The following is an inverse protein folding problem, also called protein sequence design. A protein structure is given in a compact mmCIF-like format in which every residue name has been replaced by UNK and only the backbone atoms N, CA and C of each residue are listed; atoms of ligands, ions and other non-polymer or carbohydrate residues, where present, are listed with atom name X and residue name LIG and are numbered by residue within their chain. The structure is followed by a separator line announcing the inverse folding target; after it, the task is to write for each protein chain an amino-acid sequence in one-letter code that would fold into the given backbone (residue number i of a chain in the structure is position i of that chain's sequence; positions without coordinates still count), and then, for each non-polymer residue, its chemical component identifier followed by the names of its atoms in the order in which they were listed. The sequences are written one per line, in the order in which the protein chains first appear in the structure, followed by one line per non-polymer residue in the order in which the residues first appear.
data_IF_269002532638
#
_entry.id   IF_269002532638
#
_cell.length_a   1.000
_cell.length_b   1.000
_cell.length_c   1.000
_cell.angle_alpha   90.00
_cell.angle_beta   90.00
_cell.angle_gamma   90.00
#
_symmetry.space_group_name_H-M   'P 1'
#
loop_
_entity.id
_entity.type
_entity.pdbx_description
1 polymer ?
#
# COMPACT_ATOMS: atom_id res chain seq x y z
N UNK A 1 -23.24 -48.48 -25.66
CA UNK A 1 -23.18 -49.17 -24.57
C UNK A 1 -21.99 -49.33 -24.25
N UNK A 2 -21.14 -48.70 -23.64
CA UNK A 2 -20.12 -49.36 -22.94
C UNK A 2 -18.84 -48.62 -22.26
N UNK A 3 -19.27 -48.28 -20.70
CA UNK A 3 -18.52 -47.67 -20.06
C UNK A 3 -16.99 -48.37 -19.98
N UNK A 4 -16.27 -47.22 -19.99
CA UNK A 4 -15.05 -47.61 -18.51
C UNK A 4 -14.05 -46.52 -18.23
N UNK A 5 -14.59 -45.70 -16.88
CA UNK A 5 -13.74 -45.70 -15.78
C UNK A 5 -12.36 -44.71 -15.74
N UNK A 6 -12.70 -43.57 -15.04
CA UNK A 6 -11.59 -43.34 -14.17
C UNK A 6 -10.48 -43.44 -14.08
N UNK A 7 -9.17 -42.63 -14.16
CA UNK A 7 -8.40 -42.49 -13.51
C UNK A 7 -8.17 -40.41 -13.07
N UNK A 8 -8.57 -40.85 -12.04
CA UNK A 8 -8.27 -39.10 -10.95
C UNK A 8 -6.85 -39.70 -10.51
N UNK A 9 -5.85 -39.20 -11.18
CA UNK A 9 -4.21 -38.63 -10.67
C UNK A 9 -4.53 -38.07 -9.29
N UNK A 10 -4.73 -38.44 -8.37
CA UNK A 10 -3.93 -37.94 -7.10
C UNK A 10 -2.53 -37.92 -7.28
N UNK A 11 -1.83 -36.31 -7.63
CA UNK A 11 -0.72 -36.20 -7.35
C UNK A 11 -0.34 -35.39 -5.90
N UNK A 12 -0.08 -36.47 -5.42
CA UNK A 12 0.30 -36.31 -4.05
C UNK A 12 1.62 -35.43 -4.13
N UNK A 13 1.27 -34.32 -3.73
CA UNK A 13 3.09 -33.25 -3.57
C UNK A 13 3.10 -33.36 -2.22
N UNK A 14 4.42 -34.16 -1.44
CA UNK A 14 5.17 -34.09 -0.39
C UNK A 14 4.94 -32.89 -0.11
N UNK A 15 4.77 -32.57 1.45
CA UNK A 15 5.31 -31.90 2.11
C UNK A 15 7.07 -31.62 2.39
N UNK A 16 7.56 -30.43 2.27
CA UNK A 16 9.02 -30.31 2.05
C UNK A 16 9.50 -28.83 1.80
N UNK A 17 9.60 -28.15 2.67
CA UNK A 17 10.94 -27.04 3.00
C UNK A 17 11.02 -25.79 1.93
N UNK A 18 10.92 -24.51 2.87
CA UNK A 18 11.34 -23.47 3.40
C UNK A 18 11.52 -22.61 2.01
N UNK A 19 9.92 -21.77 2.63
CA UNK A 19 9.94 -20.45 2.32
C UNK A 19 9.99 -19.73 3.57
N UNK A 20 11.09 -18.83 4.21
CA UNK A 20 10.91 -18.41 5.48
C UNK A 20 10.25 -16.99 5.72
N UNK A 21 9.07 -17.05 5.88
CA UNK A 21 7.83 -16.75 6.55
C UNK A 21 8.73 -15.27 7.66
N UNK A 22 8.88 -14.13 6.64
CA UNK A 22 8.84 -12.97 7.49
C UNK A 22 7.61 -12.21 7.46
N UNK A 23 6.45 -12.64 7.76
CA UNK A 23 4.93 -12.09 8.45
C UNK A 23 4.83 -12.43 9.69
N UNK A 24 5.34 -11.56 10.41
CA UNK A 24 5.33 -11.83 11.88
C UNK A 24 4.26 -10.81 12.50
N UNK A 25 3.09 -11.44 12.69
CA UNK A 25 2.33 -10.87 13.57
C UNK A 25 2.08 -9.54 14.29
N UNK A 26 1.12 -8.62 13.94
CA UNK A 26 1.03 -7.26 15.06
C UNK A 26 -0.93 -8.36 15.76
N UNK A 27 -0.06 -8.72 17.06
CA UNK A 27 -0.75 -8.90 18.00
C UNK A 27 -0.77 -8.29 19.39
N UNK A 28 -1.28 -6.99 18.56
CA UNK A 28 -1.89 -5.76 19.71
C UNK A 28 -3.42 -5.70 19.51
N UNK A 29 -3.91 -6.28 20.57
CA UNK A 29 -5.38 -6.54 20.78
C UNK A 29 -6.11 -4.73 20.74
N UNK A 30 -5.82 -4.18 19.59
CA UNK A 30 -6.31 -2.67 19.67
C UNK A 30 -8.22 -3.19 19.09
N UNK A 31 -9.06 -2.62 20.21
CA UNK A 31 -10.57 -2.69 20.18
C UNK A 31 -10.53 -1.76 19.48
N UNK A 32 -11.06 -1.53 18.17
CA UNK A 32 -12.17 -0.39 17.24
C UNK A 32 -12.88 -0.40 17.81
N UNK A 33 -13.38 0.65 18.24
CA UNK A 33 -14.79 1.52 18.63
C UNK A 33 -15.76 1.04 17.29
N UNK A 34 -16.79 0.15 18.07
CA UNK A 34 -17.58 -0.22 16.98
C UNK A 34 -18.96 0.76 16.87
N UNK A 35 -19.26 1.82 16.73
CA UNK A 35 -20.27 2.07 16.41
C UNK A 35 -21.16 1.47 15.78
N UNK A 36 -22.00 0.94 16.26
CA UNK A 36 -23.61 0.34 15.16
C UNK A 36 -24.37 1.67 15.02
N UNK A 37 -25.08 1.32 13.58
CA UNK A 37 -25.58 2.36 13.46
C UNK A 37 -26.67 1.92 12.27
N UNK A 38 -27.78 1.54 12.41
CA UNK A 38 -29.00 0.76 11.80
C UNK A 38 -28.81 1.09 10.32
N UNK A 39 -28.82 0.12 9.32
CA UNK A 39 -28.86 0.43 7.92
C UNK A 39 -29.67 0.73 7.27
N UNK A 40 -30.75 1.57 7.24
CA UNK A 40 -31.62 1.67 6.20
C UNK A 40 -31.43 1.48 4.68
N UNK A 41 -31.90 1.11 3.80
CA UNK A 41 -31.54 0.70 2.58
C UNK A 41 -31.72 1.60 1.47
N UNK A 42 -30.55 3.05 1.40
CA UNK A 42 -31.25 3.79 0.18
C UNK A 42 -29.54 4.42 -0.83
N UNK A 43 -29.38 4.26 -2.16
CA UNK A 43 -28.57 4.22 -2.67
C UNK A 43 -27.79 5.50 -2.58
N UNK A 44 -26.98 5.90 -1.79
CA UNK A 44 -26.01 7.26 -2.37
C UNK A 44 -24.79 7.22 -2.41
N UNK A 45 -24.26 7.52 -3.46
CA UNK A 45 -22.87 7.13 -3.69
C UNK A 45 -22.12 8.28 -3.73
N UNK A 46 -22.28 9.17 -2.32
CA UNK A 46 -21.11 10.36 -2.31
C UNK A 46 -21.13 10.58 -0.94
N UNK A 47 -20.45 9.75 -0.15
CA UNK A 47 -20.75 9.34 1.76
C UNK A 47 -19.07 9.53 2.40
N UNK A 48 -18.29 9.82 1.31
CA UNK A 48 -16.62 9.95 2.04
C UNK A 48 -15.50 10.54 1.26
N UNK A 49 -16.08 11.93 1.23
CA UNK A 49 -15.85 12.86 0.68
C UNK A 49 -14.96 13.21 2.00
N UNK A 50 -13.38 13.42 2.30
CA UNK A 50 -12.65 14.37 3.25
C UNK A 50 -12.28 15.30 2.87
N UNK A 51 -12.68 16.32 4.31
CA UNK A 51 -12.51 18.27 4.22
C UNK A 51 -11.25 18.74 3.99
N UNK A 52 -10.69 19.63 4.07
CA UNK A 52 -9.31 20.37 3.55
C UNK A 52 -8.47 20.95 4.94
N UNK A 53 -8.45 19.82 6.15
CA UNK A 53 -7.57 20.02 7.13
C UNK A 53 -6.71 18.65 7.58
N UNK A 54 -6.78 17.83 5.98
CA UNK A 54 -6.18 16.68 6.29
C UNK A 54 -4.36 16.63 6.53
N UNK A 55 -3.99 17.55 6.08
CA UNK A 55 -2.53 17.93 6.30
C UNK A 55 -1.99 18.02 8.07
N UNK A 56 -3.10 18.67 8.63
CA UNK A 56 -2.70 19.11 9.86
C UNK A 56 -2.96 17.80 10.75
N UNK A 57 -4.05 16.53 10.59
CA UNK A 57 -4.17 15.54 11.21
C UNK A 57 -2.52 14.99 11.02
N UNK A 58 -2.51 14.83 9.83
CA UNK A 58 -1.27 13.72 9.57
C UNK A 58 0.23 14.21 10.38
N UNK A 59 0.22 15.64 10.04
CA UNK A 59 0.99 16.28 10.97
C UNK A 59 0.86 16.13 12.57
N UNK A 60 0.08 15.58 12.90
CA UNK A 60 -0.30 15.89 14.78
C UNK A 60 1.19 15.32 15.54
N UNK A 61 1.40 16.01 16.41
CA UNK A 61 2.81 14.97 16.90
C UNK A 61 2.66 13.89 17.20
N UNK A 62 1.29 13.64 18.07
CA UNK A 62 1.05 12.13 18.46
C UNK A 62 0.87 11.31 17.50
N UNK A 63 0.05 11.38 15.68
CA UNK A 63 0.33 10.44 14.49
C UNK A 63 1.89 10.80 13.98
N UNK A 64 2.86 11.24 13.91
CA UNK A 64 4.07 11.15 14.10
C UNK A 64 4.61 10.57 14.76
N UNK A 65 4.86 10.54 16.33
CA UNK A 65 5.47 9.66 17.50
C UNK A 65 4.72 7.87 16.45
N UNK A 66 3.28 7.92 16.84
CA UNK A 66 3.04 6.10 16.24
C UNK A 66 3.89 6.04 14.51
N UNK A 67 4.25 6.93 13.87
CA UNK A 67 4.93 6.66 12.44
C UNK A 67 6.10 6.75 12.90
N UNK A 68 6.60 7.02 13.90
CA UNK A 68 8.14 7.09 13.99
C UNK A 68 8.02 5.47 15.02
N UNK A 69 7.73 5.34 15.80
CA UNK A 69 7.40 3.60 16.64
C UNK A 69 7.32 2.67 15.22
N UNK A 70 6.41 2.99 14.64
CA UNK A 70 6.07 1.54 13.59
C UNK A 70 7.23 1.62 12.00
N UNK A 71 7.97 2.64 12.03
CA UNK A 71 8.95 3.01 10.93
C UNK A 71 10.23 1.81 11.90
N UNK A 72 10.21 2.15 13.31
CA UNK A 72 11.36 1.50 13.73
C UNK A 72 11.18 -0.05 14.79
N UNK A 73 9.91 -0.62 14.54
CA UNK A 73 9.73 -1.77 14.61
C UNK A 73 9.63 -2.37 12.96
N UNK A 74 9.42 -1.92 11.92
CA UNK A 74 9.87 -2.74 10.88
C UNK A 74 11.26 -2.19 10.46
N UNK A 75 12.17 -2.12 11.18
CA UNK A 75 13.75 -1.83 10.74
C UNK A 75 13.92 -1.73 9.59
N UNK A 76 15.03 -1.97 8.93
CA UNK A 76 15.22 -1.48 7.28
C UNK A 76 16.57 -0.94 7.46
N UNK A 77 17.39 -0.65 5.70
CA UNK A 77 18.39 0.29 6.14
C UNK A 77 17.83 2.23 5.63
N UNK A 78 18.94 2.66 6.10
CA UNK A 78 19.21 4.13 6.05
C UNK A 78 18.94 4.15 4.30
N UNK A 79 18.46 5.47 3.89
CA UNK A 79 17.77 5.78 2.34
C UNK A 79 19.68 5.99 1.50
N UNK A 80 19.36 7.58 1.29
CA UNK A 80 20.06 7.87 0.48
C UNK A 80 21.47 8.72 1.40
N UNK A 81 20.58 9.14 2.20
CA UNK A 81 21.20 9.91 3.39
C UNK A 81 22.32 8.81 3.99
N UNK A 82 21.81 7.78 4.32
CA UNK A 82 22.49 6.42 5.24
C UNK A 82 22.25 6.65 6.35
N UNK A 83 21.03 7.50 7.05
CA UNK A 83 20.79 7.69 8.33
C UNK A 83 19.75 6.36 8.51
N UNK A 84 20.40 5.62 9.73
CA UNK A 84 20.23 4.92 10.72
C UNK A 84 18.54 4.50 11.07
N UNK A 85 17.80 3.82 11.10
CA UNK A 85 16.86 3.73 11.77
C UNK A 85 17.00 3.75 13.28
N UNK A 86 17.48 3.87 14.03
CA UNK A 86 18.38 3.96 15.37
C UNK A 86 18.02 5.22 15.62
N UNK A 87 18.34 6.63 14.87
CA UNK A 87 19.15 7.98 14.79
C UNK A 87 17.62 8.44 14.85
N UNK A 88 16.33 7.64 14.15
CA UNK A 88 15.42 8.87 13.93
C UNK A 88 14.59 9.35 15.23
N UNK A 89 14.42 8.87 16.17
CA UNK A 89 14.04 9.28 17.11
C UNK A 89 14.78 10.54 17.49
N UNK A 90 16.16 10.94 17.62
CA UNK A 90 17.34 12.10 17.87
C UNK A 90 17.09 13.01 17.02
N UNK A 91 16.64 12.75 15.70
CA UNK A 91 16.91 13.40 14.41
C UNK A 91 15.54 14.37 14.64
N UNK A 92 14.30 13.74 15.01
CA UNK A 92 13.13 14.28 15.03
C UNK A 92 12.93 15.11 16.19
N UNK A 93 13.56 14.66 17.29
CA UNK A 93 13.35 15.46 18.28
C UNK A 93 14.37 16.66 18.26
N UNK A 94 14.92 16.69 17.69
CA UNK A 94 16.04 18.12 16.74
C UNK A 94 15.24 19.23 15.79
N UNK A 95 14.76 18.14 14.73
CA UNK A 95 14.10 18.99 13.47
C UNK A 95 12.78 18.94 13.31
N UNK A 96 12.22 18.64 13.78
CA UNK A 96 10.67 17.76 13.80
C UNK A 96 9.92 19.34 13.76
N UNK A 97 10.32 20.46 14.41
CA UNK A 97 9.40 21.95 14.36
C UNK A 97 9.87 22.43 13.18
N UNK A 98 10.93 22.23 12.30
CA UNK A 98 11.50 22.83 11.21
C UNK A 98 11.07 21.90 10.24
N UNK A 99 10.91 20.66 10.12
CA UNK A 99 10.41 19.46 9.32
C UNK A 99 8.93 20.12 8.83
N UNK A 100 7.90 20.14 10.24
CA UNK A 100 6.55 20.59 9.80
C UNK A 100 6.27 21.38 9.46
N UNK A 101 6.78 22.57 9.85
CA UNK A 101 7.31 24.21 9.15
C UNK A 101 6.83 23.70 7.62
N UNK A 102 8.22 23.16 7.10
CA UNK A 102 8.64 23.09 5.59
C UNK A 102 7.03 22.05 4.79
N UNK A 103 6.56 21.48 5.60
CA UNK A 103 5.77 20.28 5.12
C UNK A 103 4.24 21.34 5.15
N UNK A 104 3.98 21.71 6.04
CA UNK A 104 2.64 22.99 6.35
C UNK A 104 2.70 24.10 5.14
N UNK A 105 4.14 24.47 5.07
CA UNK A 105 3.90 25.91 3.77
C UNK A 105 4.50 25.28 2.60
N UNK A 106 4.14 23.46 2.38
CA UNK A 106 4.48 22.84 0.70
C UNK A 106 5.79 23.46 0.42
N UNK A 107 6.91 23.75 1.41
CA UNK A 107 8.33 23.86 0.63
C UNK A 107 9.51 22.85 0.72
N UNK A 108 8.41 21.31 1.73
CA UNK A 108 9.18 19.78 1.66
C UNK A 108 9.17 19.34 0.53
N UNK A 109 10.25 18.52 -0.04
CA UNK A 109 10.70 17.94 -1.06
C UNK A 109 11.08 16.76 -0.78
N UNK A 110 10.69 15.38 -0.96
CA UNK A 110 11.23 14.22 -0.43
C UNK A 110 12.02 13.81 -1.12
N UNK A 111 13.40 13.12 -0.56
CA UNK A 111 14.85 13.00 -1.27
C UNK A 111 14.06 11.73 -2.03
N UNK A 112 15.27 11.67 -3.29
CA UNK A 112 15.32 10.69 -4.12
C UNK A 112 15.20 9.09 -3.63
N UNK A 113 15.11 7.93 -3.59
CA UNK A 113 14.74 7.03 -2.87
C UNK A 113 16.31 5.96 -3.60
N UNK A 114 16.90 5.47 -2.81
CA UNK A 114 17.97 4.41 -3.09
C UNK A 114 17.77 3.07 -3.58
N UNK A 115 18.46 3.00 -5.12
CA UNK A 115 18.50 1.51 -5.89
C UNK A 115 18.42 0.59 -5.10
N UNK A 116 18.44 -0.44 -4.90
CA UNK A 116 18.57 -2.02 -4.52
C UNK A 116 18.01 -2.77 -5.26
N UNK A 117 18.93 -3.79 -6.04
CA UNK A 117 18.56 -4.67 -6.24
C UNK A 117 18.50 -6.01 -5.82
N UNK A 118 17.16 -6.72 -5.49
CA UNK A 118 16.79 -7.98 -4.93
C UNK A 118 17.17 -9.20 -5.38
N UNK A 119 17.93 -10.27 -5.39
CA UNK A 119 17.28 -11.89 -6.48
C UNK A 119 15.71 -12.05 -6.09
N UNK A 120 15.06 -12.40 -7.40
CA UNK A 120 14.32 -13.30 -7.38
C UNK A 120 14.47 -14.70 -7.34
N UNK A 121 13.59 -15.47 -7.00
CA UNK A 121 13.31 -16.87 -7.03
C UNK A 121 14.03 -17.08 -8.39
N UNK A 122 13.37 -16.75 -9.11
CA UNK A 122 13.41 -16.93 -10.61
C UNK A 122 14.65 -16.49 -11.63
N UNK A 123 15.49 -15.95 -10.93
CA UNK A 123 16.92 -15.48 -11.23
C UNK A 123 16.75 -13.90 -11.72
N UNK A 124 15.57 -13.74 -11.98
CA UNK A 124 15.22 -12.07 -12.16
C UNK A 124 15.21 -11.18 -11.22
N UNK A 125 15.62 -10.19 -11.45
CA UNK A 125 16.18 -8.88 -9.89
C UNK A 125 14.48 -7.93 -10.06
N UNK A 126 14.60 -7.91 -8.38
CA UNK A 126 13.49 -6.96 -7.83
C UNK A 126 14.14 -5.84 -7.96
N UNK A 127 14.05 -4.48 -8.28
CA UNK A 127 14.48 -3.47 -8.00
C UNK A 127 13.68 -2.49 -7.12
N UNK A 128 13.91 -2.54 -5.83
CA UNK A 128 13.55 -1.55 -4.42
C UNK A 128 14.15 -0.21 -4.57
N UNK A 129 13.06 0.38 -3.89
CA UNK A 129 13.66 1.72 -4.13
C UNK A 129 13.15 1.96 -2.35
N UNK A 130 14.54 2.03 -1.49
CA UNK A 130 14.16 2.34 -0.12
C UNK A 130 14.48 3.75 -0.28
N UNK A 131 13.25 4.81 0.18
CA UNK A 131 13.23 5.93 1.09
C UNK A 131 14.16 6.31 1.96
N UNK A 132 14.74 7.35 2.59
CA UNK A 132 15.42 8.14 3.60
C UNK A 132 14.83 7.61 4.85
N UNK A 133 14.84 7.63 6.20
CA UNK A 133 14.21 6.83 7.38
C UNK A 133 13.27 8.37 7.65
N UNK A 134 13.29 9.54 7.56
CA UNK A 134 12.25 10.74 7.73
C UNK A 134 11.46 10.84 6.39
N UNK A 135 11.78 10.20 4.87
CA UNK A 135 10.64 10.15 3.94
C UNK A 135 9.79 8.96 4.53
N UNK A 136 9.78 7.57 5.25
CA UNK A 136 9.51 6.32 5.57
C UNK A 136 8.36 7.09 6.67
N UNK A 137 8.90 7.87 7.91
CA UNK A 137 8.36 8.04 8.72
C UNK A 137 7.07 9.29 7.95
N UNK A 138 7.24 10.19 7.40
CA UNK A 138 6.13 11.15 6.72
C UNK A 138 5.29 10.40 6.37
N UNK A 139 5.80 9.33 5.46
CA UNK A 139 4.81 8.27 4.19
C UNK A 139 3.84 7.46 5.15
N UNK A 140 4.47 7.18 6.31
CA UNK A 140 3.84 6.13 7.25
C UNK A 140 2.73 6.76 7.76
N UNK A 141 2.71 8.25 8.44
CA UNK A 141 2.03 9.30 9.13
C UNK A 141 0.74 9.77 8.17
N UNK A 142 0.91 9.67 6.71
CA UNK A 142 0.20 10.01 5.70
C UNK A 142 -1.20 8.65 5.32
N UNK A 143 0.03 6.82 5.36
CA UNK A 143 -0.96 6.45 5.99
C UNK A 143 -1.83 5.93 6.67
N UNK A 144 -1.30 6.21 8.00
CA UNK A 144 -1.76 6.35 9.00
C UNK A 144 -3.33 6.27 8.79
N UNK A 145 -3.39 8.24 8.43
CA UNK A 145 -4.28 8.37 7.84
C UNK A 145 -5.69 8.62 6.76
N UNK A 146 -4.52 7.76 5.83
CA UNK A 146 -5.40 7.64 4.82
C UNK A 146 -6.10 6.51 4.92
N UNK A 147 -5.34 5.61 5.63
CA UNK A 147 -6.01 4.08 5.48
C UNK A 147 -7.49 4.14 6.23
N UNK A 148 -7.79 4.43 7.04
CA UNK A 148 -8.87 4.71 7.53
C UNK A 148 -10.35 4.94 6.94
N UNK A 149 -9.87 5.57 5.53
CA UNK A 149 -10.31 6.59 4.59
C UNK A 149 -10.84 6.15 3.44
N UNK A 150 -9.80 5.26 3.40
CA UNK A 150 -9.80 3.98 1.62
C UNK A 150 -10.24 2.82 2.10
N UNK A 151 -10.06 2.14 3.07
CA UNK A 151 -9.92 0.70 3.36
C UNK A 151 -11.71 0.53 3.85
N UNK A 152 -12.60 1.30 4.23
CA UNK A 152 -14.32 0.78 3.60
C UNK A 152 -14.55 0.78 2.46
N UNK A 153 -13.68 0.98 1.50
CA UNK A 153 -13.90 1.14 0.21
C UNK A 153 -13.52 0.67 -0.85
N UNK A 154 -12.54 -0.23 -0.16
CA UNK A 154 -11.93 -1.35 -0.67
C UNK A 154 -12.99 -2.69 -0.86
N UNK A 155 -12.94 -2.68 -2.18
CA UNK A 155 -13.67 -4.68 -2.38
C UNK A 155 -13.31 -5.45 -1.22
N UNK A 156 -14.09 -6.40 -0.89
CA UNK A 156 -14.16 -7.27 0.22
C UNK A 156 -13.02 -8.76 -0.45
N UNK A 157 -13.05 -8.85 -1.98
CA UNK A 157 -12.19 -9.46 -2.85
C UNK A 157 -10.58 -9.16 -2.65
N UNK A 158 -10.43 -7.80 -2.14
CA UNK A 158 -9.13 -7.49 -2.47
C UNK A 158 -8.62 -7.56 -1.00
N UNK A 159 -7.27 -8.62 -0.81
CA UNK A 159 -6.64 -9.23 0.49
C UNK A 159 -5.21 -8.73 0.49
N UNK A 160 -4.86 -8.11 -0.67
CA UNK A 160 -3.00 -7.72 -0.41
C UNK A 160 -2.88 -6.31 0.38
N UNK A 161 -2.43 -6.39 1.44
CA UNK A 161 -2.18 -5.05 2.10
C UNK A 161 -2.72 -4.47 2.60
N UNK A 162 -3.22 -5.12 3.28
CA UNK A 162 -4.36 -4.62 3.92
C UNK A 162 -4.66 -5.46 5.35
N UNK A 163 -5.09 -3.95 6.45
CA UNK A 163 -5.17 -4.41 7.63
C UNK A 163 -6.22 -5.82 7.76
N UNK A 164 -5.82 -6.41 8.88
CA UNK A 164 -6.57 -7.45 9.21
C UNK A 164 -6.95 -9.06 7.74
N UNK A 165 -5.96 -8.94 6.56
CA UNK A 165 -6.57 -9.36 5.44
C UNK A 165 -5.55 -10.20 5.33
N UNK A 166 -5.60 -11.13 4.61
CA UNK A 166 -3.95 -11.89 4.45
C UNK A 166 -4.37 -12.87 2.91
N UNK A 167 -3.36 -13.56 2.65
CA UNK A 167 -3.12 -14.59 1.32
C UNK A 167 -4.16 -15.71 1.55
N UNK A 168 -4.15 -16.32 3.03
CA UNK A 168 -5.24 -17.68 3.27
C UNK A 168 -6.52 -17.14 3.55
N UNK A 169 -7.25 -16.15 3.14
CA UNK A 169 -8.35 -15.48 3.10
C UNK A 169 -9.08 -15.33 1.94
N UNK A 170 -7.85 -15.38 1.41
CA UNK A 170 -8.20 -15.50 -0.26
C UNK A 170 -8.26 -16.54 -1.30
N UNK A 171 -7.10 -17.18 -0.62
CA UNK A 171 -7.29 -18.71 -1.08
C UNK A 171 -8.59 -19.53 -0.38
N UNK A 172 -9.12 -19.33 0.74
CA UNK A 172 -10.75 -19.78 1.35
C UNK A 172 -11.73 -19.46 0.27
N UNK A 173 -11.37 -17.90 -0.42
CA UNK A 173 -12.55 -17.45 -1.19
C UNK A 173 -12.72 -18.29 -2.23
N UNK A 174 -11.07 -18.63 -2.78
CA UNK A 174 -11.57 -19.45 -3.84
C UNK A 174 -12.06 -20.66 -4.21
N UNK A 175 -11.43 -21.62 -2.93
CA UNK A 175 -12.14 -22.61 -2.18
C UNK A 175 -14.28 -22.63 -2.59
N UNK A 176 -14.46 -21.42 -1.52
CA UNK A 176 -15.91 -21.04 -1.53
C UNK A 176 -16.37 -21.07 -3.54
N UNK A 177 -15.55 -20.06 -4.05
CA UNK A 177 -16.00 -20.33 -5.43
C UNK A 177 -16.23 -21.75 -6.55
N UNK A 178 -14.87 -22.59 -5.90
CA UNK A 178 -14.79 -23.85 -6.46
C UNK A 178 -16.06 -24.78 -5.82
N UNK A 179 -16.09 -24.54 -4.45
CA UNK A 179 -17.56 -25.55 -4.29
C UNK A 179 -18.94 -25.02 -4.31
N UNK A 180 -19.15 -23.93 -4.88
CA UNK A 180 -20.81 -22.85 -5.65
C UNK A 180 -20.36 -23.74 -7.05
N UNK A 181 -19.60 -23.95 -7.78
CA UNK A 181 -19.62 -24.79 -9.20
C UNK A 181 -18.79 -24.17 -10.02
N UNK A 182 -18.30 -23.05 -9.42
CA UNK A 182 -17.13 -22.22 -10.71
C UNK A 182 -15.93 -23.55 -10.81
N UNK A 183 -16.07 -23.53 -12.15
CA UNK A 183 -14.83 -24.56 -12.45
C UNK A 183 -13.52 -24.13 -13.10
N UNK A 184 -14.05 -22.71 -13.47
CA UNK A 184 -13.09 -22.04 -14.57
C UNK A 184 -12.43 -20.80 -13.86
N UNK A 185 -11.02 -20.96 -13.73
CA UNK A 185 -10.41 -19.54 -13.80
C UNK A 185 -10.13 -18.32 -14.36
N UNK A 186 -9.63 -17.50 -14.32
CA UNK A 186 -9.01 -16.23 -15.05
C UNK A 186 -7.88 -15.44 -14.76
N UNK A 187 -6.80 -15.98 -15.05
CA UNK A 187 -5.59 -15.54 -14.63
C UNK A 187 -5.12 -14.54 -15.13
N UNK A 188 -4.86 -13.64 -14.36
CA UNK A 188 -4.46 -12.05 -14.69
C UNK A 188 -3.32 -11.67 -13.92
N UNK A 189 -2.17 -11.24 -14.77
CA UNK A 189 -0.96 -10.65 -13.76
C UNK A 189 -0.39 -9.84 -14.36
N UNK A 190 -0.78 -8.69 -13.77
CA UNK A 190 0.10 -7.04 -14.45
C UNK A 190 1.55 -7.30 -14.07
N UNK A 191 1.92 -7.00 -15.50
CA UNK A 191 3.75 -7.04 -15.65
C UNK A 191 4.04 -5.50 -15.29
N UNK A 192 4.86 -5.85 -13.95
CA UNK A 192 5.59 -4.98 -13.53
C UNK A 192 4.62 -3.73 -13.42
N UNK A 193 3.83 -3.91 -12.39
CA UNK A 193 2.62 -3.16 -11.95
C UNK A 193 2.72 -1.61 -11.53
N UNK A 194 3.93 -1.91 -10.36
CA UNK A 194 4.54 -0.68 -9.43
C UNK A 194 5.33 0.17 -10.57
N UNK A 195 5.73 -0.30 -11.39
CA UNK A 195 6.53 0.96 -12.80
C UNK A 195 6.21 1.34 -13.37
N UNK A 196 4.45 0.59 -13.31
CA UNK A 196 3.48 1.10 -14.98
C UNK A 196 2.94 2.26 -14.74
N UNK A 197 2.37 2.05 -13.00
CA UNK A 197 1.15 3.36 -12.45
C UNK A 197 1.17 4.49 -13.01
N UNK A 198 0.04 4.88 -13.80
CA UNK A 198 0.13 6.45 -13.98
C UNK A 198 -0.31 7.15 -13.14
N UNK A 199 0.96 7.88 -12.90
CA UNK A 199 0.97 9.25 -11.80
C UNK A 199 -0.31 10.07 -12.36
N UNK A 200 -0.81 10.33 -13.08
CA UNK A 200 -2.07 11.51 -13.00
C UNK A 200 -3.33 11.00 -13.03
N UNK A 201 -3.39 9.53 -13.06
CA UNK A 201 -4.71 9.26 -12.97
C UNK A 201 -4.50 8.95 -11.68
N UNK A 202 -3.52 8.09 -11.05
CA UNK A 202 -3.70 7.82 -9.51
C UNK A 202 -4.06 9.32 -9.14
N UNK A 203 -3.26 10.23 -9.63
CA UNK A 203 -3.10 11.90 -8.50
C UNK A 203 -5.13 12.42 -8.78
N UNK A 204 -5.78 11.90 -9.90
CA UNK A 204 -7.14 12.01 -10.13
C UNK A 204 -8.04 11.20 -9.51
N UNK A 205 -7.43 9.88 -9.06
CA UNK A 205 -8.56 9.11 -8.15
C UNK A 205 -8.64 9.36 -6.68
N UNK A 206 -7.42 9.38 -6.10
CA UNK A 206 -7.19 10.62 -4.61
C UNK A 206 -8.03 11.58 -4.88
N UNK A 207 -7.78 12.65 -5.64
CA UNK A 207 -8.70 13.91 -6.04
C UNK A 207 -9.87 13.90 -5.79
N UNK A 208 -10.52 12.55 -5.55
CA UNK A 208 -12.08 12.17 -5.84
C UNK A 208 -12.26 12.22 -4.12
N UNK A 209 -11.81 11.51 -3.23
CA UNK A 209 -12.14 11.11 -2.01
C UNK A 209 -11.55 12.27 -1.38
N UNK A 210 -10.17 12.71 -1.43
CA UNK A 210 -9.10 13.41 -0.78
C UNK A 210 -9.39 15.09 -1.27
N UNK A 211 -9.85 16.23 -0.59
CA UNK A 211 -9.91 17.50 -1.04
C UNK A 211 -8.84 18.55 -0.39
N UNK A 212 -8.24 17.81 0.80
CA UNK A 212 -7.18 19.14 1.11
C UNK A 212 -5.80 18.76 -0.47
N UNK A 213 -5.39 19.81 -1.19
CA UNK A 213 -4.55 19.59 -2.35
C UNK A 213 -3.13 19.83 -1.43
N UNK A 214 -2.90 20.27 -0.38
CA UNK A 214 -1.81 20.05 0.04
C UNK A 214 -1.04 18.63 0.60
N UNK A 215 -2.14 17.53 0.85
CA UNK A 215 -2.14 16.37 0.88
C UNK A 215 -1.46 15.39 -0.80
N UNK A 216 -2.12 16.36 -1.44
CA UNK A 216 -2.41 15.54 -2.79
C UNK A 216 -1.40 16.06 -3.71
N UNK A 217 -0.73 17.29 -3.06
CA UNK A 217 0.58 17.86 -3.97
C UNK A 217 1.70 16.90 -3.20
N UNK A 218 1.95 16.57 -1.63
CA UNK A 218 3.00 15.90 -1.01
C UNK A 218 2.67 14.38 -1.69
N UNK A 219 1.83 13.75 -1.96
CA UNK A 219 1.62 12.36 -2.77
C UNK A 219 2.72 12.53 -4.29
N UNK A 220 2.42 13.65 -4.90
CA UNK A 220 2.81 13.77 -5.92
C UNK A 220 3.91 14.18 -6.19
N UNK A 221 4.90 14.93 -4.93
CA UNK A 221 6.14 14.91 -4.53
C UNK A 221 7.02 13.52 -4.78
N UNK A 222 6.30 12.67 -3.83
CA UNK A 222 6.70 11.52 -3.47
C UNK A 222 7.01 10.92 -4.43
N UNK A 223 6.16 10.46 -5.47
CA UNK A 223 6.10 9.91 -6.49
C UNK A 223 6.95 10.21 -7.64
N UNK A 224 7.39 11.61 -8.11
CA UNK A 224 8.31 12.42 -8.58
C UNK A 224 9.79 12.40 -7.82
N UNK A 225 10.15 12.09 -6.87
CA UNK A 225 11.26 11.95 -5.78
C UNK A 225 12.34 11.53 -6.50
N UNK A 226 12.03 10.74 -7.99
CA UNK A 226 12.81 10.30 -8.59
C UNK A 226 13.87 8.65 -7.55
N UNK A 227 14.98 8.55 -8.84
CA UNK A 227 15.95 7.48 -7.69
C UNK A 227 17.47 7.47 -7.76
N UNK A 228 18.00 6.99 -7.41
CA UNK A 228 19.50 6.81 -7.06
C UNK A 228 19.72 5.42 -7.42
N UNK A 229 20.96 5.39 -8.78
CA UNK A 229 21.38 4.38 -9.60
C UNK A 229 22.51 4.82 -9.32
N UNK A 230 23.64 3.81 -8.89
CA UNK A 230 24.69 4.16 -8.45
C UNK A 230 25.53 5.49 -9.09
N UNK A 231 24.94 6.46 -8.04
CA UNK A 231 25.49 7.57 -7.58
C UNK A 231 24.88 8.67 -8.76
N UNK A 232 23.87 8.52 -9.65
CA UNK A 232 23.39 8.90 -10.51
C UNK A 232 21.72 9.32 -10.13
N UNK A 233 21.11 10.01 -10.48
CA UNK A 233 19.85 11.13 -10.23
C UNK A 233 19.43 9.85 -11.44
N UNK A 234 17.98 9.36 -11.33
CA UNK A 234 17.43 9.38 -12.58
C UNK A 234 16.02 9.76 -11.89
N UNK A 235 15.30 10.16 -13.07
CA UNK A 235 13.92 11.06 -13.02
C UNK A 235 12.44 9.67 -12.82
N UNK A 236 11.65 9.86 -12.33
CA UNK A 236 10.69 8.88 -12.35
C UNK A 236 9.22 9.53 -12.92
N UNK A 237 9.22 9.06 -13.90
CA UNK A 237 7.87 9.42 -14.99
C UNK A 237 6.99 8.84 -14.58
N UNK A 238 6.93 7.61 -13.76
CA UNK A 238 5.61 6.55 -14.43
C UNK A 238 6.15 5.48 -12.68
N UNK A 239 4.96 4.95 -12.24
CA UNK A 239 5.40 3.83 -11.35
C UNK A 239 4.95 4.59 -10.23
N UNK A 240 5.18 3.42 -8.69
CA UNK A 240 5.12 3.88 -7.65
C UNK A 240 6.53 3.03 -6.86
N UNK A 241 7.29 3.99 -6.36
CA UNK A 241 8.35 3.23 -5.85
C UNK A 241 8.42 2.28 -4.67
N UNK A 242 9.00 0.66 -5.01
CA UNK A 242 8.88 0.30 -4.05
C UNK A 242 9.31 0.21 -2.97
N UNK A 243 9.00 -0.12 -1.89
CA UNK A 243 9.99 -0.13 -0.90
C UNK A 243 9.36 1.15 0.30
N UNK A 244 8.46 1.87 -0.46
CA UNK A 244 7.77 3.10 0.31
C UNK A 244 6.79 2.85 1.41
N UNK A 245 6.79 2.46 2.49
CA UNK A 245 5.21 2.40 3.41
C UNK A 245 3.89 3.34 2.74
N UNK A 246 3.99 3.95 2.21
CA UNK A 246 2.60 4.45 1.37
C UNK A 246 2.47 4.13 0.12
N UNK A 247 3.45 2.93 -0.66
CA UNK A 247 3.25 2.66 -1.89
C UNK A 247 2.06 1.59 -2.31
N UNK A 248 2.00 0.95 -1.07
CA UNK A 248 1.28 -0.71 -1.08
C UNK A 248 -0.19 0.13 -0.67
N UNK A 249 -0.71 1.19 -0.02
CA UNK A 249 -1.73 2.25 -0.30
C UNK A 249 -2.21 2.55 -1.25
N UNK A 250 -1.58 3.43 -1.75
CA UNK A 250 -1.53 4.11 -3.26
C UNK A 250 -2.15 3.04 -5.04
N UNK A 251 -1.53 2.00 -4.52
CA UNK A 251 -1.50 0.68 -5.47
C UNK A 251 -2.67 0.22 -4.74
N UNK A 252 -3.39 -0.21 -4.07
CA UNK A 252 -5.03 -0.64 -3.60
C UNK A 252 -5.54 0.41 -4.12
N UNK A 253 -5.59 1.95 -3.78
CA UNK A 253 -6.27 3.05 -4.43
C UNK A 253 -6.61 2.68 -5.69
N UNK A 254 -5.06 2.67 -6.68
CA UNK A 254 -5.33 2.64 -7.92
C UNK A 254 -6.21 1.55 -8.78
N UNK A 255 -5.95 0.09 -7.89
CA UNK A 255 -7.06 -1.18 -8.49
C UNK A 255 -8.30 -1.16 -7.64
N UNK A 256 -8.80 -0.42 -6.83
CA UNK A 256 -9.83 -0.15 -6.44
C UNK A 256 -10.85 -0.02 -8.01
N UNK A 257 -10.23 1.16 -8.80
CA UNK A 257 -11.39 1.45 -9.62
C UNK A 257 -11.64 -0.17 -10.33
N UNK A 258 -10.32 -1.28 -10.72
CA UNK A 258 -10.28 -2.29 -11.53
C UNK A 258 -11.56 -2.91 -10.85
N UNK A 259 -11.45 -3.34 -9.27
CA UNK A 259 -12.61 -4.26 -8.80
C UNK A 259 -14.08 -3.77 -8.91
N UNK A 260 -14.34 -2.42 -8.72
CA UNK A 260 -15.36 -1.62 -8.89
C UNK A 260 -15.86 -2.05 -10.39
N UNK A 261 -15.18 -2.25 -11.49
CA UNK A 261 -15.44 -2.53 -12.70
C UNK A 261 -16.12 -4.01 -12.99
N UNK A 262 -15.65 -4.83 -12.12
CA UNK A 262 -15.82 -6.36 -12.46
C UNK A 262 -17.02 -6.67 -12.02
N UNK A 263 -17.77 -5.49 -10.51
CA UNK A 263 -18.84 -5.80 -10.53
C UNK A 263 -20.17 -5.21 -10.57
N UNK A 264 -19.26 -3.96 -11.65
CA UNK A 264 -20.84 -3.26 -12.38
C UNK A 264 -20.83 -3.59 -13.41
N UNK A 265 -20.54 -4.36 -14.25
CA UNK A 265 -20.25 -4.98 -15.83
C UNK A 265 -19.84 -3.59 -16.44
N UNK A 266 -20.00 -3.78 -17.88
CA UNK A 266 -19.83 -3.11 -18.36
C UNK A 266 -20.63 -1.71 -18.56
N UNK A 267 -20.43 -0.72 -18.42
CA UNK A 267 -21.18 1.02 -18.42
C UNK A 267 -21.35 0.99 -19.86
N UNK A 268 -22.25 0.79 -20.21
CA UNK A 268 -23.22 0.63 -21.72
C UNK A 268 -23.11 2.10 -22.35
#
# INVERSE_FOLDING_TARGET
MKDTQDKIGYCQLSLGLLYEDSTEYDNSGEVYPTSKQEISHTKNTNRFVVHEKLLETIMEDANIEKAIQRVMSNKGSGGVDKMQVAEVRTHFAQHWSYLKKLIMEGHYSPQAVKRVEIPKDNGKKRELGIPTVTDRVIQQAIVQVLTPIFEPQFSDNSYGFRPRRNAHQAVRKVVEYANEGYRYTVDLDLEKYFDTVNHSRLIQILSQTIKDGRVISLIHKYLNAGVIVKHKFEETTKGVPQGGPLSPLLSNIYLNEFDASIYLGPVK
#
